data_IF_340590155241
#
_entry.id   IF_340590155241
#
_cell.length_a   1.000
_cell.length_b   1.000
_cell.length_c   1.000
_cell.angle_alpha   90.00
_cell.angle_beta   90.00
_cell.angle_gamma   90.00
#
_symmetry.space_group_name_H-M   'P 1'
#
loop_
_entity.id
_entity.type
_entity.pdbx_description
1 polymer ?
#
# COMPACT_ATOMS: atom_id res chain seq x y z
N UNK A 1 -0.22 23.66 -44.52
CA UNK A 1 -0.35 23.40 -43.40
C UNK A 1 0.64 23.42 -42.41
N UNK A 2 0.46 24.24 -41.44
CA UNK A 2 1.53 24.46 -40.27
C UNK A 2 1.56 23.18 -39.45
N UNK A 3 3.05 22.48 -39.29
CA UNK A 3 3.21 21.45 -38.76
C UNK A 3 3.30 21.92 -36.94
N UNK A 4 2.29 21.75 -36.29
CA UNK A 4 2.13 21.82 -34.94
C UNK A 4 3.17 21.11 -34.38
N UNK A 5 4.40 21.83 -34.06
CA UNK A 5 5.22 20.75 -33.05
C UNK A 5 4.90 20.60 -32.09
N UNK A 6 5.12 19.36 -31.48
CA UNK A 6 4.69 18.79 -30.25
C UNK A 6 5.67 19.09 -29.50
N UNK A 7 5.35 19.75 -28.11
CA UNK A 7 5.81 20.06 -27.27
C UNK A 7 6.45 19.53 -26.30
N UNK A 8 8.41 19.63 -26.73
CA UNK A 8 8.88 18.37 -26.18
C UNK A 8 9.22 18.79 -24.57
N UNK A 9 8.16 17.67 -24.20
CA UNK A 9 8.39 17.26 -22.30
C UNK A 9 9.59 17.13 -21.80
N UNK A 10 10.12 17.69 -21.00
CA UNK A 10 11.64 17.64 -20.41
C UNK A 10 12.07 16.78 -20.26
N UNK A 11 13.18 16.49 -20.03
CA UNK A 11 14.28 14.64 -19.92
C UNK A 11 13.60 14.24 -18.37
N UNK A 12 13.47 12.90 -18.73
CA UNK A 12 12.89 11.71 -17.48
C UNK A 12 13.28 12.30 -16.00
N UNK A 13 12.76 12.33 -14.58
CA UNK A 13 13.67 12.87 -13.82
C UNK A 13 13.46 11.85 -12.89
N UNK A 14 14.96 11.32 -12.95
CA UNK A 14 15.97 10.10 -12.28
C UNK A 14 15.42 10.23 -11.00
N UNK A 15 14.68 9.09 -9.97
CA UNK A 15 14.69 10.01 -8.55
C UNK A 15 16.36 9.13 -8.04
N UNK A 16 16.47 9.72 -6.66
CA UNK A 16 17.32 9.28 -6.15
C UNK A 16 17.13 9.57 -4.46
N UNK A 17 17.23 8.08 -3.63
CA UNK A 17 16.89 8.32 -2.74
C UNK A 17 18.01 8.96 -1.50
N UNK A 18 17.96 9.86 -0.44
CA UNK A 18 19.29 10.71 -0.04
C UNK A 18 18.86 10.47 1.35
N UNK A 19 18.07 10.61 1.86
CA UNK A 19 17.55 10.30 3.22
C UNK A 19 16.43 9.64 3.58
N UNK A 20 17.15 8.65 4.48
CA UNK A 20 15.61 7.44 5.23
C UNK A 20 15.38 7.52 6.32
N UNK A 21 14.13 7.48 6.68
CA UNK A 21 13.73 7.29 8.20
C UNK A 21 12.78 5.82 8.40
N UNK A 22 12.07 5.67 9.49
CA UNK A 22 11.50 4.40 9.69
C UNK A 22 9.94 4.18 8.83
N UNK A 23 9.87 5.95 8.55
CA UNK A 23 8.32 6.12 8.17
C UNK A 23 8.40 7.13 6.71
N UNK A 24 9.16 7.56 6.54
CA UNK A 24 9.71 8.28 5.33
C UNK A 24 10.93 8.10 4.57
N UNK A 25 11.01 8.43 3.40
CA UNK A 25 11.99 8.21 1.78
C UNK A 25 12.71 9.79 1.87
N UNK A 26 13.46 10.76 2.00
CA UNK A 26 12.96 11.63 0.85
C UNK A 26 14.49 11.41 -0.86
N UNK A 27 13.07 11.89 -1.71
CA UNK A 27 13.66 11.54 -3.29
C UNK A 27 14.69 12.89 -3.27
N UNK A 28 15.63 12.64 -4.18
CA UNK A 28 16.29 13.77 -5.07
C UNK A 28 15.74 13.38 -6.32
N UNK A 29 15.36 14.60 -6.72
CA UNK A 29 14.87 14.35 -8.60
C UNK A 29 15.89 15.17 -8.71
N UNK A 30 16.88 14.35 -9.78
CA UNK A 30 18.14 15.08 -10.69
C UNK A 30 17.20 15.29 -12.03
N UNK A 31 16.73 17.19 -12.01
CA UNK A 31 15.89 17.58 -13.22
C UNK A 31 16.62 18.83 -13.57
N UNK A 32 17.76 18.68 -14.42
CA UNK A 32 18.94 19.46 -14.80
C UNK A 32 18.12 21.06 -15.73
N UNK A 33 16.94 20.77 -15.99
CA UNK A 33 16.39 21.99 -16.12
C UNK A 33 14.70 22.07 -16.06
N UNK A 34 14.21 21.76 -14.72
CA UNK A 34 12.69 22.21 -14.56
C UNK A 34 12.38 23.50 -15.00
N UNK A 35 11.84 24.11 -16.23
CA UNK A 35 11.30 25.12 -16.36
C UNK A 35 10.05 25.67 -14.99
N UNK A 36 10.05 26.93 -14.88
CA UNK A 36 8.57 27.50 -13.82
C UNK A 36 7.39 27.02 -13.61
N UNK A 37 7.13 26.26 -14.69
CA UNK A 37 5.69 25.71 -15.16
C UNK A 37 5.69 24.25 -15.79
N UNK A 38 6.49 23.46 -15.19
CA UNK A 38 6.55 21.73 -15.14
C UNK A 38 6.33 21.43 -13.43
N UNK A 39 6.09 20.25 -13.26
CA UNK A 39 5.72 20.28 -11.37
C UNK A 39 6.23 18.59 -11.80
N UNK A 40 6.77 18.26 -10.45
CA UNK A 40 6.93 16.83 -10.45
C UNK A 40 6.05 15.87 -9.69
N UNK A 41 5.94 14.44 -10.30
CA UNK A 41 5.59 13.78 -9.93
C UNK A 41 6.01 12.56 -9.29
N UNK A 42 5.94 12.12 -7.81
CA UNK A 42 6.27 10.85 -7.29
C UNK A 42 5.50 9.63 -7.25
N UNK A 43 5.59 8.27 -7.99
CA UNK A 43 4.99 7.22 -6.97
C UNK A 43 6.02 6.57 -6.27
N UNK A 44 5.32 5.81 -5.58
CA UNK A 44 5.54 4.67 -4.51
C UNK A 44 4.80 3.13 -4.43
N UNK A 45 5.84 2.19 -4.66
CA UNK A 45 5.18 1.06 -4.32
C UNK A 45 6.19 0.44 -3.16
N UNK A 46 5.19 -1.03 -2.63
CA UNK A 46 6.23 -2.00 -2.02
C UNK A 46 6.44 -2.83 -2.85
N UNK A 47 8.29 -3.83 -3.18
CA UNK A 47 8.59 -3.95 -4.05
C UNK A 47 7.79 -5.38 -4.62
N UNK A 48 6.97 -6.10 -3.39
CA UNK A 48 5.92 -7.10 -3.49
C UNK A 48 4.94 -6.79 -5.12
N UNK A 49 4.38 -5.22 -5.27
CA UNK A 49 3.33 -4.82 -5.26
C UNK A 49 3.11 -3.85 -6.56
N UNK A 50 4.76 -3.98 -7.67
CA UNK A 50 4.70 -2.97 -8.16
C UNK A 50 4.15 -3.18 -9.63
N UNK A 51 3.25 -4.25 -9.79
CA UNK A 51 2.14 -4.50 -11.09
C UNK A 51 0.72 -4.73 -10.27
N UNK A 52 0.27 -3.97 -9.23
CA UNK A 52 -0.65 -4.24 -8.64
C UNK A 52 -1.15 -3.09 -8.04
N UNK A 53 -0.32 -2.36 -7.41
CA UNK A 53 -0.66 -0.98 -6.37
C UNK A 53 0.25 0.37 -5.88
N UNK A 54 0.38 1.11 -6.59
CA UNK A 54 0.72 2.34 -6.71
C UNK A 54 0.36 3.62 -6.29
N UNK A 55 0.86 3.95 -5.25
CA UNK A 55 0.23 5.36 -4.75
C UNK A 55 1.28 6.53 -5.25
N UNK A 56 0.55 7.07 -5.38
CA UNK A 56 1.32 8.80 -6.62
C UNK A 56 0.88 9.71 -5.68
N UNK A 57 1.92 11.09 -5.37
CA UNK A 57 2.23 11.90 -4.73
C UNK A 57 1.29 13.18 -5.66
N UNK A 58 0.82 14.48 -4.81
CA UNK A 58 0.57 15.51 -5.12
C UNK A 58 1.88 16.12 -6.30
N UNK A 59 1.44 16.54 -7.01
CA UNK A 59 2.58 17.44 -7.74
C UNK A 59 2.89 18.60 -7.27
N UNK A 60 4.12 18.91 -7.13
CA UNK A 60 5.05 19.85 -6.64
C UNK A 60 6.24 20.26 -7.42
N UNK A 61 6.45 21.36 -7.09
CA UNK A 61 7.69 22.23 -7.38
C UNK A 61 9.18 21.88 -6.59
N UNK A 62 9.81 21.83 -6.91
CA UNK A 62 10.81 21.20 -5.53
C UNK A 62 12.06 19.84 -6.55
N UNK A 63 13.42 19.80 -6.10
CA UNK A 63 13.96 19.35 -6.52
C UNK A 63 14.25 18.28 -5.26
N UNK A 64 13.17 17.87 -4.54
CA UNK A 64 13.57 17.53 -3.30
C UNK A 64 12.01 17.20 -2.86
N UNK A 65 11.69 15.98 -2.41
CA UNK A 65 10.41 15.30 -1.89
C UNK A 65 10.56 14.25 -0.77
N UNK A 66 9.99 14.81 -0.06
CA UNK A 66 9.65 13.87 1.15
C UNK A 66 8.29 12.76 1.45
N UNK A 67 8.69 11.45 0.87
CA UNK A 67 7.49 10.55 0.89
C UNK A 67 7.57 10.04 2.36
N UNK A 68 6.14 10.07 2.74
CA UNK A 68 5.49 9.96 4.14
C UNK A 68 4.86 8.88 4.16
N UNK A 69 4.47 8.34 5.66
CA UNK A 69 3.38 7.15 5.75
C UNK A 69 3.97 6.11 4.84
N UNK A 70 5.45 5.45 4.91
CA UNK A 70 5.76 4.04 4.45
C UNK A 70 5.47 3.28 5.87
N UNK A 71 5.68 2.24 5.60
CA UNK A 71 5.89 1.12 6.72
C UNK A 71 6.90 1.17 7.38
N UNK A 72 7.35 0.93 8.35
CA UNK A 72 8.51 0.48 8.85
C UNK A 72 9.33 -0.90 8.02
N UNK A 73 10.22 -1.55 8.42
CA UNK A 73 11.04 -2.27 7.40
C UNK A 73 10.46 -3.52 5.57
N UNK A 74 10.19 -2.22 5.21
CA UNK A 74 9.42 -2.82 4.20
C UNK A 74 10.09 -1.79 3.08
N UNK A 75 10.23 -2.73 1.82
CA UNK A 75 11.43 -2.51 0.70
C UNK A 75 10.24 -1.64 -0.21
N UNK A 76 10.86 -0.74 -0.66
CA UNK A 76 10.08 0.07 -1.74
C UNK A 76 10.94 0.83 -2.96
N UNK A 77 9.79 0.72 -3.88
CA UNK A 77 10.32 1.04 -5.14
C UNK A 77 9.67 2.89 -5.71
N UNK A 78 10.59 3.54 -5.70
CA UNK A 78 9.71 4.71 -6.42
C UNK A 78 9.89 5.11 -8.20
N UNK A 79 9.10 5.97 -8.76
CA UNK A 79 9.14 6.69 -10.21
C UNK A 79 8.95 7.84 -9.77
N UNK A 80 9.50 8.58 -11.09
CA UNK A 80 8.85 9.82 -10.62
C UNK A 80 8.90 10.74 -12.40
N UNK A 81 7.34 11.26 -12.72
CA UNK A 81 7.46 11.95 -13.83
C UNK A 81 7.39 13.35 -13.68
N UNK A 82 6.99 14.14 -14.92
CA UNK A 82 6.96 15.31 -15.15
C UNK A 82 5.60 15.65 -15.79
N UNK A 83 4.51 16.24 -14.83
CA UNK A 83 3.24 17.10 -14.94
C UNK A 83 3.56 18.48 -15.63
N UNK A 84 2.96 18.35 -16.50
CA UNK A 84 2.38 20.21 -17.20
C UNK A 84 1.17 20.76 -17.20
N UNK A 85 0.77 21.39 -15.59
CA UNK A 85 -0.47 21.93 -15.41
C UNK A 85 -1.04 22.50 -16.12
N UNK A 86 -0.23 23.49 -17.33
CA UNK A 86 -1.59 24.03 -18.57
C UNK A 86 -1.88 23.47 -19.12
N UNK A 87 -1.52 22.14 -19.49
CA UNK A 87 -1.85 21.11 -20.78
C UNK A 87 -2.44 20.26 -19.90
N UNK A 88 -2.05 19.65 -18.92
CA UNK A 88 -2.63 18.77 -17.92
C UNK A 88 -1.87 17.34 -18.22
N UNK A 89 -0.76 17.34 -19.21
CA UNK A 89 0.05 15.96 -19.57
C UNK A 89 0.64 15.56 -18.93
N UNK A 90 1.22 14.84 -18.99
CA UNK A 90 1.57 13.81 -17.95
C UNK A 90 3.33 13.22 -18.82
N UNK A 91 4.30 13.42 -18.71
CA UNK A 91 5.55 12.57 -19.13
C UNK A 91 5.28 11.08 -18.39
N UNK A 92 5.89 10.52 -19.53
CA UNK A 92 6.24 9.26 -19.18
C UNK A 92 6.76 8.89 -17.52
N UNK A 93 6.90 7.61 -17.24
CA UNK A 93 7.46 7.26 -15.74
C UNK A 93 9.11 7.08 -16.06
N UNK A 94 9.68 7.58 -14.79
CA UNK A 94 10.92 7.12 -15.10
C UNK A 94 11.59 5.73 -14.65
N UNK A 95 12.67 4.75 -15.28
CA UNK A 95 13.24 3.83 -14.39
C UNK A 95 13.15 3.76 -13.12
N UNK A 96 12.68 2.87 -12.22
CA UNK A 96 12.26 2.31 -11.01
C UNK A 96 13.19 2.47 -10.33
N UNK A 97 13.74 3.18 -8.83
CA UNK A 97 14.69 2.85 -8.65
C UNK A 97 15.15 1.51 -7.86
N UNK A 98 16.20 1.74 -7.44
CA UNK A 98 17.09 0.44 -6.76
C UNK A 98 15.84 0.53 -5.41
N UNK A 99 16.19 -0.78 -4.62
CA UNK A 99 15.61 -1.00 -3.51
C UNK A 99 15.72 -0.32 -2.17
N UNK A 100 14.55 0.43 -1.68
CA UNK A 100 14.91 1.40 -0.43
C UNK A 100 14.32 0.71 0.79
N UNK A 101 14.92 -0.11 1.81
CA UNK A 101 13.97 -0.62 2.98
C UNK A 101 14.24 0.58 3.67
N UNK A 102 12.98 0.96 4.48
CA UNK A 102 12.79 1.67 5.15
C UNK A 102 13.05 0.30 6.76
N UNK A 103 13.55 1.73 7.84
CA UNK A 103 14.54 0.66 9.33
C UNK A 103 13.42 0.98 10.40
N UNK A 104 13.66 -0.06 10.75
CA UNK A 104 12.85 0.33 12.48
C UNK A 104 13.45 1.15 13.24
N UNK A 105 12.99 2.25 14.37
CA UNK A 105 13.87 3.18 14.63
C UNK A 105 14.85 2.59 15.90
N UNK A 106 14.65 1.11 16.24
CA UNK A 106 15.35 0.15 16.45
C UNK A 106 16.26 -0.29 16.02
N UNK A 107 16.24 -0.64 15.21
CA UNK A 107 17.56 -1.29 13.88
C UNK A 107 18.22 -0.01 13.62
N UNK A 108 17.76 1.33 13.32
CA UNK A 108 18.53 2.26 12.96
C UNK A 108 19.25 3.01 14.19
N UNK A 109 18.50 2.93 15.35
CA UNK A 109 19.59 3.07 16.43
C UNK A 109 20.38 2.10 16.56
N UNK A 110 19.98 0.63 16.69
CA UNK A 110 21.36 -0.20 16.64
C UNK A 110 22.57 0.22 15.72
N UNK A 111 22.30 0.42 14.05
CA UNK A 111 23.08 0.94 12.93
C UNK A 111 24.10 2.11 13.68
N UNK A 112 23.32 3.41 13.91
CA UNK A 112 24.00 4.00 14.78
C UNK A 112 24.75 4.07 15.79
N UNK A 113 24.53 3.28 16.69
CA UNK A 113 25.44 2.64 17.67
C UNK A 113 26.32 1.87 17.77
N UNK A 114 26.33 1.06 16.59
CA UNK A 114 27.17 0.33 16.30
C UNK A 114 28.55 1.45 15.63
N UNK A 115 27.91 2.23 14.70
CA UNK A 115 28.98 3.30 14.68
C UNK A 115 29.27 3.94 14.92
N UNK A 116 29.01 4.45 16.29
CA UNK A 116 29.01 5.52 18.07
C UNK A 116 30.17 4.68 18.19
N UNK A 117 29.77 3.17 18.74
CA UNK A 117 30.57 2.33 19.93
C UNK A 117 31.67 2.18 18.54
N UNK A 118 31.90 2.14 17.36
CA UNK A 118 33.41 1.83 16.94
C UNK A 118 34.11 2.86 16.61
N UNK A 119 33.56 3.95 17.01
CA UNK A 119 34.28 5.33 16.53
C UNK A 119 34.79 5.60 18.20
N UNK A 120 34.26 4.99 19.12
CA UNK A 120 34.63 5.52 20.50
C UNK A 120 35.67 4.28 20.83
N UNK A 121 35.54 3.26 19.94
CA UNK A 121 36.89 2.16 20.12
C UNK A 121 37.98 2.78 19.74
N UNK A 122 38.52 3.62 18.42
CA UNK A 122 39.17 3.79 17.70
C UNK A 122 39.67 5.44 19.02
N UNK A 123 38.55 5.79 19.39
CA UNK A 123 39.29 7.04 20.44
C UNK A 123 39.85 6.61 21.70
N UNK A 124 39.65 5.16 22.36
CA UNK A 124 40.01 4.57 23.50
C UNK A 124 41.51 4.19 23.09
N UNK A 125 41.42 3.57 21.54
CA UNK A 125 42.92 2.67 21.47
C UNK A 125 43.92 3.92 21.13
N UNK A 126 43.47 5.55 20.49
CA UNK A 126 44.57 6.83 20.83
C UNK A 126 44.34 6.57 21.88
N UNK A 127 44.19 7.01 23.12
CA UNK A 127 44.48 7.41 24.39
C UNK A 127 45.27 6.50 24.81
N UNK A 128 44.93 5.31 24.86
CA UNK A 128 45.69 4.37 25.31
C UNK A 128 47.85 4.35 24.76
N UNK A 129 47.83 4.70 23.45
CA UNK A 129 48.74 5.28 22.99
C UNK A 129 49.65 6.35 23.45
N UNK A 130 48.79 6.91 23.86
CA UNK A 130 49.08 8.44 24.21
C UNK A 130 49.73 8.46 25.28
N UNK A 131 48.91 7.41 26.39
CA UNK A 131 48.76 7.01 27.72
C UNK A 131 50.03 6.72 28.33
N UNK A 132 50.15 5.19 26.90
CA UNK A 132 52.24 4.98 27.21
C UNK A 132 53.02 5.34 27.12
N UNK A 133 52.97 6.80 26.13
CA UNK A 133 53.83 7.25 26.06
C UNK A 133 54.21 8.34 27.44
N UNK A 134 53.12 9.07 27.74
CA UNK A 134 53.11 9.67 28.76
C UNK A 134 54.20 9.44 30.17
N UNK A 135 53.77 7.21 30.11
CA UNK A 135 54.32 6.53 31.27
C UNK A 135 55.77 6.57 30.98
N UNK A 136 55.93 6.60 29.81
CA UNK A 136 57.78 6.40 29.70
C UNK A 136 58.27 7.68 30.03
N UNK A 137 58.01 8.76 29.23
CA UNK A 137 58.51 10.10 30.05
C UNK A 137 58.38 9.98 31.65
N UNK A 138 57.50 9.94 31.92
CA UNK A 138 57.64 9.63 33.48
C UNK A 138 58.88 8.75 34.47
N UNK A 139 59.11 7.93 34.47
CA UNK A 139 59.99 6.71 34.51
C UNK A 139 61.20 7.29 34.65
N UNK A 140 61.49 7.80 33.31
CA UNK A 140 62.74 8.66 32.72
C UNK A 140 63.56 10.14 34.04
N UNK A 141 62.28 10.83 34.40
CA UNK A 141 62.22 11.85 34.98
C UNK A 141 62.46 11.08 36.87
N UNK A 142 62.07 10.19 37.18
CA UNK A 142 62.45 9.97 38.78
C UNK A 142 63.48 9.36 39.41
N UNK A 143 64.25 8.70 38.31
CA UNK A 143 65.86 8.10 38.54
C UNK A 143 66.64 9.14 38.81
N UNK A 144 66.64 10.33 39.02
CA UNK A 144 67.67 11.37 39.54
C UNK A 144 67.58 11.89 40.95
N UNK A 145 66.77 11.18 41.81
CA UNK A 145 66.93 11.84 42.77
C UNK A 145 67.13 11.24 44.30
N UNK A 146 67.77 10.88 44.63
CA UNK A 146 68.50 9.83 46.06
C UNK A 146 69.53 9.47 46.34
N UNK A 147 70.70 10.13 47.04
CA UNK A 147 71.97 9.56 47.79
C UNK A 147 71.78 10.47 48.85
N UNK A 148 71.35 10.22 50.13
CA UNK A 148 71.82 10.19 51.18
C UNK A 148 72.85 11.26 51.94
N UNK A 149 72.50 11.52 53.20
CA UNK A 149 72.57 12.14 54.51
C UNK A 149 73.21 11.43 55.49
N UNK A 150 74.44 11.87 56.21
CA UNK A 150 74.68 11.78 57.58
C UNK A 150 74.89 10.73 58.35
N UNK A 151 76.20 10.46 59.63
CA UNK A 151 76.37 10.98 60.41
C UNK A 151 77.20 10.38 60.97
N UNK A 152 78.17 11.05 62.13
CA UNK A 152 78.15 10.61 63.60
C UNK A 152 79.76 10.98 64.40
N UNK A 153 79.55 11.57 65.52
CA UNK A 153 80.22 12.36 66.87
C UNK A 153 81.01 11.44 67.27
N UNK A 154 81.90 11.98 68.34
CA UNK A 154 82.42 11.52 69.98
C UNK A 154 83.07 12.29 70.72
N UNK A 155 83.42 12.29 71.80
CA UNK A 155 82.96 12.91 73.14
C UNK A 155 83.85 12.74 74.36
N UNK A 156 83.77 13.41 75.32
CA UNK A 156 84.46 13.19 76.29
C UNK A 156 85.70 13.54 77.05
N UNK A 157 85.62 14.26 78.56
CA UNK A 157 86.48 13.38 79.67
C UNK A 157 86.59 15.10 81.06
N UNK A 158 86.43 15.10 81.94
CA UNK A 158 86.47 14.48 82.85
C UNK A 158 87.67 15.18 83.87
N UNK A 159 87.25 15.86 85.16
CA UNK A 159 87.52 15.61 86.67
C UNK A 159 88.46 16.16 87.34
N UNK A 160 88.25 17.31 88.05
CA UNK A 160 88.91 16.96 89.49
C UNK A 160 88.62 18.05 90.41
N UNK A 161 87.89 17.34 91.76
CA UNK A 161 87.91 18.35 93.27
C UNK A 161 87.41 17.08 93.61
N UNK A 162 87.85 16.04 94.11
CA UNK A 162 87.50 14.64 94.00
C UNK A 162 87.21 14.46 95.24
N UNK A 163 87.15 14.68 96.70
CA UNK A 163 86.82 14.34 97.99
C UNK A 163 85.73 15.18 98.72
N UNK A 164 85.55 16.61 98.60
CA UNK A 164 84.61 17.34 98.90
C UNK A 164 82.97 17.55 97.74
N UNK A 165 83.79 17.61 96.32
CA UNK A 165 82.79 17.08 95.56
C UNK A 165 82.99 15.45 95.58
N UNK A 166 83.46 14.65 96.21
CA UNK A 166 82.75 12.96 96.38
C UNK A 166 81.52 13.26 97.44
N UNK A 167 81.02 14.12 98.24
CA UNK A 167 80.01 13.47 99.01
C UNK A 167 79.08 14.72 98.70
N UNK A 168 79.26 15.76 98.02
CA UNK A 168 78.33 16.53 97.03
C UNK A 168 78.14 15.96 95.66
N UNK A 169 78.54 14.87 95.23
CA UNK A 169 78.84 14.29 93.81
C UNK A 169 77.58 13.23 94.38
N UNK A 170 78.14 12.60 95.43
CA UNK A 170 77.35 11.30 96.12
C UNK A 170 75.92 11.58 96.55
N UNK A 171 75.80 12.66 96.98
CA UNK A 171 74.19 13.44 97.74
C UNK A 171 73.50 14.07 96.00
N UNK A 172 74.24 14.03 95.41
CA UNK A 172 73.58 14.74 93.59
C UNK A 172 73.73 13.69 93.06
N UNK A 173 74.65 12.77 92.74
CA UNK A 173 74.58 11.51 92.45
C UNK A 173 73.38 10.95 92.97
N UNK A 174 73.08 10.44 94.42
CA UNK A 174 71.88 10.16 94.75
C UNK A 174 70.53 10.62 94.50
N UNK A 175 70.38 12.07 94.62
CA UNK A 175 69.20 13.21 93.64
C UNK A 175 69.20 12.64 92.31
N UNK A 176 70.28 12.73 91.69
CA UNK A 176 70.24 12.40 89.92
C UNK A 176 69.68 11.14 89.94
N UNK A 177 69.93 9.75 90.56
CA UNK A 177 69.25 8.78 90.46
C UNK A 177 68.22 8.56 90.71
N UNK A 178 67.68 8.89 91.83
CA UNK A 178 66.30 9.59 92.29
C UNK A 178 65.66 10.30 91.17
N UNK A 179 66.06 11.05 90.75
CA UNK A 179 65.20 11.87 89.87
C UNK A 179 65.30 11.07 88.05
N UNK A 180 66.27 10.21 88.03
CA UNK A 180 66.72 9.53 86.68
C UNK A 180 65.53 8.36 87.10
N UNK A 181 65.33 7.85 88.16
CA UNK A 181 64.37 6.92 88.43
C UNK A 181 62.63 7.33 88.72
N UNK A 182 62.85 8.89 89.24
CA UNK A 182 61.53 9.26 88.35
C UNK A 182 61.13 9.68 86.95
N UNK A 183 62.29 10.12 85.99
CA UNK A 183 61.87 10.31 85.12
C UNK A 183 61.96 9.03 84.14
N UNK A 184 62.47 8.02 84.39
CA UNK A 184 62.22 6.70 84.13
C UNK A 184 60.93 6.30 84.33
N UNK A 185 60.38 6.22 85.24
CA UNK A 185 58.61 5.70 85.59
C UNK A 185 57.87 7.17 85.25
N UNK A 186 57.82 8.22 84.47
CA UNK A 186 57.53 9.36 83.94
C UNK A 186 57.39 8.61 82.64
N UNK A 187 58.61 8.28 81.95
CA UNK A 187 58.62 7.87 80.71
C UNK A 187 57.80 6.78 80.56
N UNK A 188 57.98 5.87 81.27
CA UNK A 188 57.18 4.66 81.35
C UNK A 188 56.04 4.92 81.21
N UNK A 189 55.64 5.88 82.35
CA UNK A 189 53.71 6.62 82.08
C UNK A 189 53.39 7.14 80.60
N UNK A 190 54.21 7.71 79.95
CA UNK A 190 54.43 8.25 78.67
C UNK A 190 54.05 7.53 77.67
N UNK A 191 54.82 6.48 77.75
CA UNK A 191 54.78 4.91 77.16
C UNK A 191 53.75 4.34 76.97
N UNK A 192 53.13 4.03 78.08
CA UNK A 192 52.11 3.37 78.74
C UNK A 192 50.65 4.16 77.92
N UNK A 193 51.00 5.77 78.14
CA UNK A 193 49.54 6.50 77.68
C UNK A 193 50.10 6.31 76.35
N UNK A 194 50.90 6.91 75.64
CA UNK A 194 51.24 6.62 74.00
C UNK A 194 50.26 5.19 73.21
N UNK A 195 50.73 4.40 73.98
CA UNK A 195 50.20 2.74 73.38
C UNK A 195 48.57 2.76 73.73
N UNK A 196 48.02 3.41 74.71
CA UNK A 196 46.54 3.56 75.03
C UNK A 196 45.92 4.50 73.83
N UNK A 197 46.60 5.49 73.58
CA UNK A 197 46.60 6.95 72.74
C UNK A 197 46.33 6.04 71.45
N UNK A 198 47.49 5.01 70.76
CA UNK A 198 47.26 4.71 69.59
C UNK A 198 46.57 3.40 69.59
N UNK A 199 46.22 3.12 70.27
CA UNK A 199 45.06 1.59 69.89
C UNK A 199 43.64 2.88 69.88
N UNK A 200 43.65 3.90 70.34
CA UNK A 200 42.06 4.18 70.85
C UNK A 200 42.10 5.26 69.39
N UNK A 201 43.17 5.26 68.76
CA UNK A 201 43.47 6.04 67.46
C UNK A 201 42.99 4.36 66.36
N UNK A 202 43.87 3.34 66.45
CA UNK A 202 43.31 2.55 65.79
C UNK A 202 41.75 1.94 65.36
N UNK A 203 40.97 2.34 66.93
CA UNK A 203 39.64 1.63 66.90
C UNK A 203 38.81 2.86 66.51
N UNK A 204 39.13 4.17 66.60
CA UNK A 204 38.64 5.58 66.02
C UNK A 204 38.69 5.12 64.28
N UNK A 205 39.65 4.59 63.67
CA UNK A 205 39.76 4.26 62.23
C UNK A 205 39.37 3.22 61.76
N UNK A 206 38.97 2.50 62.35
CA UNK A 206 38.32 1.03 62.48
C UNK A 206 37.10 1.33 62.13
N UNK A 207 36.49 2.32 63.28
CA UNK A 207 35.05 2.66 63.27
C UNK A 207 34.57 3.39 62.27
N UNK A 208 35.13 4.63 61.82
CA UNK A 208 35.21 5.63 60.41
C UNK A 208 35.75 4.66 59.36
N UNK A 209 36.20 3.42 59.05
CA UNK A 209 35.93 2.92 58.06
C UNK A 209 34.86 1.65 57.56
N UNK A 210 34.10 1.41 58.60
CA UNK A 210 32.61 0.60 59.09
C UNK A 210 31.84 1.38 58.49
N UNK A 211 31.75 2.89 59.29
CA UNK A 211 31.02 3.86 59.02
C UNK A 211 30.64 4.39 57.40
N UNK A 212 31.72 4.38 56.59
CA UNK A 212 32.35 4.59 55.50
C UNK A 212 31.82 3.19 54.86
N UNK A 213 31.36 2.40 54.99
CA UNK A 213 31.18 0.95 54.17
C UNK A 213 30.14 0.97 54.54
N UNK A 214 29.22 1.26 55.19
CA UNK A 214 27.79 1.49 55.85
C UNK A 214 27.08 2.54 54.96
N UNK A 215 27.66 3.48 54.66
CA UNK A 215 27.10 4.62 54.16
C UNK A 215 27.33 4.26 52.47
N UNK A 216 27.97 3.57 51.94
CA UNK A 216 28.22 2.91 50.86
C UNK A 216 26.90 1.96 50.27
N UNK A 217 26.72 0.79 51.11
CA UNK A 217 25.72 0.03 51.14
C UNK A 217 24.11 0.73 51.04
N UNK A 218 24.38 1.83 51.76
CA UNK A 218 22.67 2.40 51.70
C UNK A 218 22.32 3.05 51.04
N UNK A 219 23.67 3.69 50.19
CA UNK A 219 23.59 4.40 49.12
C UNK A 219 23.57 3.68 47.99
N UNK A 220 24.01 2.17 47.89
CA UNK A 220 23.66 1.65 46.84
C UNK A 220 22.43 0.34 47.00
N UNK A 221 22.04 0.17 48.15
CA UNK A 221 20.35 -0.34 48.39
C UNK A 221 19.22 0.74 47.98
N UNK A 222 19.60 2.31 48.09
CA UNK A 222 18.49 3.10 47.57
C UNK A 222 18.30 2.92 46.23
N UNK A 223 19.96 3.01 45.55
CA UNK A 223 19.93 2.95 43.97
C UNK A 223 19.37 1.50 43.49
N UNK A 224 19.28 0.36 43.94
CA UNK A 224 18.50 -0.70 43.64
C UNK A 224 16.70 -0.86 44.12
N UNK A 225 16.49 -0.18 45.30
CA UNK A 225 15.24 0.21 45.15
C UNK A 225 14.45 1.35 44.43
N UNK A 226 15.16 2.00 43.99
CA UNK A 226 14.20 3.38 42.65
C UNK A 226 14.77 2.44 41.44
N UNK A 227 15.53 1.88 41.62
CA UNK A 227 15.58 0.71 39.81
C UNK A 227 14.41 -0.73 39.69
N UNK A 228 13.90 -0.49 40.90
CA UNK A 228 12.87 -1.47 41.21
C UNK A 228 12.01 -0.71 41.16
N UNK A 229 11.31 0.28 41.58
CA UNK A 229 10.35 0.80 41.66
C UNK A 229 9.88 1.38 39.89
N UNK A 230 11.30 1.77 39.02
CA UNK A 230 11.16 1.89 37.85
C UNK A 230 10.83 0.85 37.08
N UNK A 231 11.39 -0.48 37.35
CA UNK A 231 10.72 -1.96 36.37
C UNK A 231 9.64 -1.43 36.95
N UNK A 232 9.23 -1.82 38.12
CA UNK A 232 7.26 -2.13 38.68
C UNK A 232 6.61 -1.37 37.77
N UNK A 233 6.74 -0.17 37.83
CA UNK A 233 6.31 1.29 37.05
C UNK A 233 6.25 1.03 35.26
N UNK A 234 7.34 0.75 34.75
CA UNK A 234 7.39 -0.21 33.28
C UNK A 234 6.68 -1.02 33.04
N UNK A 235 6.35 -2.28 34.17
CA UNK A 235 5.77 -3.94 34.03
C UNK A 235 4.20 -3.36 34.26
N UNK A 236 3.56 -2.51 35.09
CA UNK A 236 2.15 -2.18 35.04
C UNK A 236 1.76 -1.06 34.15
N UNK A 237 2.69 -0.08 33.20
CA UNK A 237 2.80 0.21 31.99
C UNK A 237 2.34 -0.59 31.04
N UNK A 238 2.89 -1.84 30.80
CA UNK A 238 3.00 -2.80 29.43
C UNK A 238 1.49 -3.35 30.11
N UNK A 239 1.53 -3.98 30.84
CA UNK A 239 0.14 -4.85 31.20
C UNK A 239 -1.27 -4.16 31.16
N UNK A 240 -1.10 -2.94 31.31
CA UNK A 240 -2.16 -1.78 30.50
C UNK A 240 -2.28 -1.64 29.16
N UNK A 241 -1.01 -1.55 28.68
CA UNK A 241 -0.58 -1.92 26.72
C UNK A 241 -1.49 -2.89 26.43
N UNK A 242 -1.07 -3.86 27.13
CA UNK A 242 -1.60 -5.32 26.85
C UNK A 242 -2.70 -5.50 26.96
N UNK A 243 -3.36 -5.05 27.74
CA UNK A 243 -5.22 -5.48 28.04
C UNK A 243 -5.47 -4.49 27.00
N UNK A 244 -4.98 -3.14 26.75
CA UNK A 244 -6.07 -1.92 25.50
C UNK A 244 -5.52 -2.75 24.09
N UNK A 245 -4.74 -3.48 23.87
CA UNK A 245 -4.40 -4.20 23.01
C UNK A 245 -5.18 -5.62 22.90
N UNK A 246 -5.38 -6.00 23.77
CA UNK A 246 -6.55 -7.14 23.66
C UNK A 246 -7.91 -6.77 23.71
N UNK A 247 -8.78 -5.59 24.41
CA UNK A 247 -9.74 -5.07 24.08
C UNK A 247 -9.44 -4.77 22.19
N UNK A 248 -8.81 -4.00 22.31
CA UNK A 248 -8.68 -3.66 20.13
C UNK A 248 -9.07 -5.33 19.57
N UNK A 249 -8.46 -5.84 19.71
CA UNK A 249 -8.24 -7.32 18.93
C UNK A 249 -9.61 -7.81 19.22
N UNK A 250 -10.27 -7.99 20.61
CA UNK A 250 -12.09 -8.73 20.24
C UNK A 250 -12.82 -7.38 19.76
N UNK A 251 -12.85 -5.86 19.78
CA UNK A 251 -13.92 -5.12 19.02
C UNK A 251 -12.96 -5.81 17.59
N UNK A 252 -12.01 -5.49 17.00
CA UNK A 252 -11.55 -6.24 15.74
C UNK A 252 -12.89 -7.41 15.29
N UNK A 253 -12.06 -8.71 15.95
CA UNK A 253 -12.59 -9.81 16.13
C UNK A 253 -14.25 -9.72 15.47
N UNK A 254 -15.26 -8.89 16.60
CA UNK A 254 -16.33 -9.14 17.05
C UNK A 254 -17.01 -8.00 15.25
N UNK A 255 -16.02 -7.14 15.42
CA UNK A 255 -16.24 -6.02 13.84
C UNK A 255 -16.23 -7.26 12.59
N UNK A 256 -15.24 -8.24 12.34
CA UNK A 256 -14.95 -9.22 11.21
C UNK A 256 -16.74 -10.04 11.15
N UNK A 257 -16.83 -10.49 12.45
CA UNK A 257 -17.82 -11.27 12.45
C UNK A 257 -19.57 -10.85 12.15
N UNK A 258 -19.48 -9.75 12.27
CA UNK A 258 -20.28 -8.64 11.80
C UNK A 258 -20.05 -8.67 10.45
N UNK A 259 -19.30 -8.56 9.68
CA UNK A 259 -19.34 -8.39 8.10
C UNK A 259 -18.81 -9.86 7.61
N UNK A 260 -18.45 -10.81 8.18
CA UNK A 260 -18.77 -12.23 7.50
C UNK A 260 -19.89 -12.39 7.50
N UNK A 261 -21.32 -12.10 8.58
CA UNK A 261 -22.38 -12.65 8.76
C UNK A 261 -22.86 -11.69 7.55
N UNK A 262 -22.71 -10.27 7.57
CA UNK A 262 -23.67 -9.20 6.39
C UNK A 262 -23.03 -9.93 4.81
N UNK A 263 -21.63 -10.51 4.81
CA UNK A 263 -21.24 -11.24 3.32
C UNK A 263 -22.20 -12.48 3.08
N UNK A 264 -22.29 -13.48 3.82
CA UNK A 264 -22.97 -14.18 4.10
C UNK A 264 -24.22 -14.32 3.63
N UNK A 265 -25.02 -13.34 4.11
CA UNK A 265 -26.51 -12.97 3.46
C UNK A 265 -27.15 -12.45 2.36
N UNK A 266 -25.97 -11.27 2.10
CA UNK A 266 -25.70 -10.73 0.57
C UNK A 266 -25.35 -11.89 -0.27
N UNK A 267 -24.27 -12.89 0.28
CA UNK A 267 -24.49 -13.94 -0.87
C UNK A 267 -25.49 -14.98 -1.16
N UNK A 268 -26.23 -14.93 0.27
CA UNK A 268 -27.53 -15.76 -0.05
C UNK A 268 -28.91 -14.76 -1.04
N UNK A 269 -28.58 -13.59 -1.19
CA UNK A 269 -29.88 -12.64 -1.65
C UNK A 269 -29.52 -12.55 -3.11
N UNK A 270 -27.92 -12.68 -3.24
CA UNK A 270 -27.35 -12.87 -4.66
C UNK A 270 -27.59 -14.09 -5.15
N UNK A 271 -27.91 -15.14 -4.82
CA UNK A 271 -27.94 -16.38 -5.31
C UNK A 271 -29.48 -16.88 -5.25
N UNK A 272 -30.84 -15.82 -4.57
CA UNK A 272 -32.09 -15.92 -4.80
C UNK A 272 -32.41 -15.30 -5.78
N UNK A 273 -31.56 -13.84 -6.03
CA UNK A 273 -31.79 -13.06 -7.28
C UNK A 273 -31.59 -14.16 -8.63
N UNK A 274 -29.86 -14.73 -8.43
CA UNK A 274 -30.07 -15.50 -9.99
C UNK A 274 -30.80 -16.91 -10.23
N UNK A 275 -31.29 -17.13 -9.07
CA UNK A 275 -32.56 -18.30 -9.52
C UNK A 275 -33.48 -17.46 -9.91
N UNK A 276 -34.12 -15.87 -9.49
CA UNK A 276 -35.29 -16.08 -10.23
C UNK A 276 -34.86 -15.57 -11.77
N UNK A 277 -33.52 -14.98 -11.83
CA UNK A 277 -33.37 -13.71 -13.26
C UNK A 277 -33.13 -15.39 -14.47
N UNK A 278 -32.88 -16.86 -13.54
CA UNK A 278 -32.75 -17.83 -14.41
C UNK A 278 -34.40 -18.28 -14.93
N UNK A 279 -34.89 -18.45 -13.60
CA UNK A 279 -36.66 -18.30 -13.90
C UNK A 279 -37.15 -17.62 -14.71
N UNK A 280 -36.99 -16.34 -14.99
CA UNK A 280 -37.65 -15.40 -16.00
C UNK A 280 -37.19 -15.67 -17.42
N UNK A 281 -35.54 -15.78 -17.50
CA UNK A 281 -35.28 -16.14 -18.67
C UNK A 281 -36.08 -17.30 -19.19
N UNK A 282 -35.74 -18.20 -18.67
CA UNK A 282 -36.58 -19.44 -18.86
C UNK A 282 -38.32 -19.53 -19.55
N UNK A 283 -39.05 -18.46 -18.63
CA UNK A 283 -40.48 -18.49 -19.17
C UNK A 283 -40.39 -17.30 -20.82
N UNK A 284 -39.14 -15.97 -20.11
CA UNK A 284 -39.01 -15.39 -21.69
C UNK A 284 -39.08 -16.51 -22.82
N UNK A 285 -38.02 -17.09 -23.11
CA UNK A 285 -37.84 -18.13 -24.14
C UNK A 285 -38.95 -19.29 -24.49
N UNK A 286 -39.67 -19.61 -23.05
CA UNK A 286 -41.09 -19.93 -23.56
C UNK A 286 -41.72 -19.25 -24.73
N UNK A 287 -42.10 -18.16 -23.99
CA UNK A 287 -43.16 -17.03 -24.55
C UNK A 287 -42.41 -16.92 -25.87
N UNK A 288 -41.43 -16.90 -26.33
CA UNK A 288 -40.79 -16.70 -27.62
C UNK A 288 -41.36 -17.57 -28.05
N UNK A 289 -40.65 -18.97 -28.23
CA UNK A 289 -41.27 -20.26 -28.46
C UNK A 289 -42.36 -20.25 -29.03
N UNK A 290 -43.68 -20.12 -27.86
CA UNK A 290 -44.79 -20.23 -28.59
C UNK A 290 -45.29 -19.36 -29.32
N UNK A 291 -44.95 -18.09 -29.45
CA UNK A 291 -45.09 -16.61 -30.18
C UNK A 291 -44.56 -16.91 -31.41
N UNK A 292 -43.29 -18.01 -31.64
CA UNK A 292 -43.05 -18.44 -32.86
C UNK A 292 -43.59 -19.51 -33.74
N UNK A 293 -44.19 -20.07 -32.36
CA UNK A 293 -44.90 -21.81 -33.06
C UNK A 293 -46.43 -21.23 -33.46
N UNK A 294 -47.12 -20.15 -32.51
CA UNK A 294 -48.35 -19.62 -33.37
C UNK A 294 -48.11 -18.65 -34.78
N UNK A 295 -47.02 -17.62 -34.57
CA UNK A 295 -46.43 -17.31 -36.30
C UNK A 295 -46.69 -18.39 -37.13
N UNK A 296 -45.89 -19.53 -37.07
CA UNK A 296 -45.69 -20.13 -37.76
C UNK A 296 -47.04 -20.99 -38.78
N UNK A 297 -47.85 -21.34 -37.41
CA UNK A 297 -49.05 -21.68 -37.93
C UNK A 297 -50.20 -20.77 -38.16
N UNK A 298 -50.20 -19.91 -38.27
CA UNK A 298 -50.81 -18.45 -38.97
C UNK A 298 -50.14 -18.42 -39.91
N UNK A 299 -48.55 -18.71 -40.28
CA UNK A 299 -48.48 -18.95 -41.77
C UNK A 299 -49.08 -19.84 -42.74
N UNK A 300 -48.60 -20.73 -42.17
CA UNK A 300 -49.55 -22.13 -42.56
C UNK A 300 -51.38 -21.45 -43.16
N UNK A 301 -51.48 -21.33 -42.24
CA UNK A 301 -52.98 -21.22 -42.64
C UNK A 301 -53.53 -20.16 -43.67
N UNK A 302 -52.61 -18.77 -44.18
CA UNK A 302 -52.84 -17.90 -44.70
C UNK A 302 -52.42 -18.60 -46.25
N UNK A 303 -51.06 -19.61 -46.28
CA UNK A 303 -50.41 -20.25 -47.55
C UNK A 303 -51.62 -21.36 -47.97
N UNK A 304 -52.75 -21.76 -47.39
CA UNK A 304 -53.23 -22.87 -47.66
C UNK A 304 -54.70 -22.10 -48.09
N UNK A 305 -55.09 -20.63 -47.43
CA UNK A 305 -56.00 -20.03 -47.76
C UNK A 305 -55.61 -19.45 -49.03
N UNK A 306 -54.41 -18.85 -49.79
CA UNK A 306 -54.16 -18.43 -51.10
C UNK A 306 -53.96 -19.36 -51.80
N UNK A 307 -53.64 -20.83 -51.51
CA UNK A 307 -53.43 -21.96 -52.47
C UNK A 307 -55.05 -22.02 -52.65
N UNK A 308 -56.04 -22.51 -51.83
CA UNK A 308 -57.54 -22.84 -51.48
C UNK A 308 -58.13 -21.24 -53.06
N UNK A 309 -57.53 -19.98 -52.62
CA UNK A 309 -58.00 -18.58 -53.57
C UNK A 309 -57.49 -19.06 -54.74
N UNK A 310 -55.75 -19.58 -55.32
CA UNK A 310 -55.46 -19.64 -56.62
C UNK A 310 -56.03 -20.58 -57.16
N UNK A 311 -56.33 -22.08 -57.08
CA UNK A 311 -57.74 -23.08 -57.32
C UNK A 311 -58.98 -22.41 -57.57
N UNK A 312 -59.39 -21.95 -57.17
CA UNK A 312 -60.86 -21.28 -57.34
C UNK A 312 -60.33 -20.00 -58.68
N UNK A 313 -59.23 -19.48 -58.41
CA UNK A 313 -59.40 -18.71 -59.67
C UNK A 313 -58.57 -19.40 -61.06
N UNK A 314 -57.90 -20.35 -60.64
CA UNK A 314 -57.45 -21.12 -61.90
C UNK A 314 -58.73 -22.10 -62.38
N UNK A 315 -59.79 -22.51 -61.24
CA UNK A 315 -61.27 -23.01 -62.03
C UNK A 315 -61.84 -21.87 -62.76
N UNK A 316 -61.95 -20.46 -62.15
CA UNK A 316 -62.68 -19.40 -63.28
C UNK A 316 -61.95 -18.81 -64.27
N UNK A 317 -60.68 -19.25 -64.59
CA UNK A 317 -60.21 -18.67 -65.75
C UNK A 317 -60.46 -19.81 -67.06
N UNK A 318 -60.42 -21.25 -66.39
CA UNK A 318 -61.33 -22.36 -67.49
C UNK A 318 -62.71 -22.07 -67.43
N UNK A 319 -63.42 -21.99 -66.74
CA UNK A 319 -65.02 -21.28 -67.40
C UNK A 319 -65.20 -20.17 -67.90
N UNK A 320 -64.39 -19.78 -67.84
CA UNK A 320 -64.21 -18.06 -68.55
C UNK A 320 -63.76 -18.11 -70.23
N UNK A 321 -62.56 -19.14 -70.00
CA UNK A 321 -61.97 -19.97 -71.50
C UNK A 321 -63.00 -20.64 -72.05
N UNK A 322 -63.75 -21.68 -71.73
CA UNK A 322 -64.92 -22.10 -72.24
C UNK A 322 -66.17 -21.81 -72.62
N UNK A 323 -66.66 -20.77 -71.86
CA UNK A 323 -67.40 -19.67 -71.90
C UNK A 323 -67.13 -18.59 -73.27
N UNK A 324 -65.69 -17.96 -73.12
CA UNK A 324 -65.49 -17.34 -74.48
C UNK A 324 -65.21 -18.12 -75.63
N UNK A 325 -64.78 -19.98 -75.89
CA UNK A 325 -64.62 -19.98 -76.90
C UNK A 325 -66.05 -20.71 -77.32
N UNK A 326 -66.99 -21.04 -76.38
CA UNK A 326 -68.99 -21.00 -76.38
C UNK A 326 -69.40 -19.88 -77.38
N UNK A 327 -69.01 -18.50 -76.93
CA UNK A 327 -70.03 -17.19 -76.98
C UNK A 327 -69.42 -17.42 -78.79
N UNK A 328 -68.11 -17.44 -79.10
CA UNK A 328 -67.29 -17.37 -80.64
C UNK A 328 -67.87 -18.06 -81.42
N UNK A 329 -68.07 -19.66 -80.90
CA UNK A 329 -68.61 -20.87 -81.79
C UNK A 329 -70.39 -20.07 -82.25
N UNK A 330 -71.26 -19.56 -80.77
CA UNK A 330 -72.39 -19.27 -81.04
C UNK A 330 -72.42 -17.79 -82.13
N UNK A 331 -71.39 -17.25 -82.10
CA UNK A 331 -71.13 -15.71 -83.31
C UNK A 331 -70.99 -16.46 -84.79
N UNK A 332 -69.98 -17.16 -84.77
CA UNK A 332 -69.94 -18.26 -86.10
C UNK A 332 -71.62 -18.71 -86.63
N UNK A 333 -72.27 -19.73 -85.49
CA UNK A 333 -73.28 -19.97 -85.86
C UNK A 333 -74.42 -19.22 -86.26
N UNK A 334 -74.38 -18.16 -85.40
CA UNK A 334 -75.12 -17.30 -85.84
C UNK A 334 -74.92 -16.25 -86.69
N UNK A 335 -73.17 -16.48 -87.65
CA UNK A 335 -73.31 -15.54 -89.10
C UNK A 335 -73.40 -16.31 -90.16
N UNK A 336 -73.81 -17.54 -89.96
CA UNK A 336 -73.57 -19.03 -90.70
C UNK A 336 -75.43 -18.76 -90.94
N UNK A 337 -76.32 -19.14 -90.12
CA UNK A 337 -77.38 -18.80 -90.16
C UNK A 337 -77.98 -17.16 -91.00
N UNK A 338 -77.64 -16.26 -90.53
CA UNK A 338 -77.64 -14.69 -91.24
C UNK A 338 -77.23 -15.13 -92.27
N UNK A 339 -76.26 -15.60 -92.96
CA UNK A 339 -75.80 -16.22 -94.54
C UNK A 339 -76.87 -16.85 -95.12
N UNK A 340 -77.65 -18.15 -94.68
CA UNK A 340 -78.62 -18.81 -94.84
C UNK A 340 -79.70 -17.86 -95.33
N UNK A 341 -79.90 -17.33 -94.26
CA UNK A 341 -81.56 -16.57 -94.59
C UNK A 341 -81.27 -15.11 -95.56
N UNK A 342 -79.78 -15.12 -96.28
CA UNK A 342 -79.81 -13.82 -96.71
C UNK A 342 -79.85 -14.77 -98.35
N UNK A 343 -79.19 -15.75 -98.11
CA UNK A 343 -79.21 -16.62 -99.70
C UNK A 343 -80.88 -16.67 -99.82
N UNK A 344 -81.83 -17.40 -98.62
CA UNK A 344 -82.63 -17.83 -99.07
C UNK A 344 -83.80 -16.61 -99.06
N UNK A 345 -83.73 -15.57 -98.72
CA UNK A 345 -84.00 -14.54 -99.41
C UNK A 345 -83.88 -13.73 -100.37
N UNK A 346 -82.73 -13.66 -101.14
CA UNK A 346 -82.41 -13.37 -102.07
C UNK A 346 -83.02 -14.56 -103.16
N UNK A 347 -83.68 -15.98 -103.05
CA UNK A 347 -84.23 -17.10 -103.63
C UNK A 347 -85.25 -16.69 -103.60
N UNK A 348 -86.13 -16.39 -102.59
CA UNK A 348 -87.87 -16.41 -102.54
C UNK A 348 -87.98 -14.99 -103.06
N UNK A 349 -87.34 -13.73 -102.52
CA UNK A 349 -87.69 -12.38 -102.99
C UNK A 349 -87.88 -12.12 -104.43
N UNK A 350 -87.53 -12.95 -105.40
CA UNK A 350 -87.44 -13.17 -107.15
C UNK A 350 -88.82 -13.42 -106.91
N UNK A 351 -89.01 -14.36 -106.78
CA UNK A 351 -90.13 -15.24 -106.96
C UNK A 351 -91.55 -15.26 -106.33
N UNK A 352 -91.25 -14.44 -104.82
CA UNK A 352 -92.81 -13.70 -104.21
C UNK A 352 -92.91 -12.22 -105.46
N UNK A 353 -92.26 -11.29 -105.88
CA UNK A 353 -92.56 -10.66 -106.82
C UNK A 353 -92.61 -10.86 -107.70
N UNK A 354 -92.23 -12.21 -108.70
CA UNK A 354 -93.02 -12.50 -109.49
C UNK A 354 -94.63 -13.42 -109.52
N UNK A 355 -94.69 -13.67 -108.69
CA UNK A 355 -95.92 -13.89 -108.11
C UNK A 355 -97.18 -13.14 -107.87
N UNK A 356 -96.64 -11.89 -107.41
CA UNK A 356 -96.92 -10.80 -107.23
C UNK A 356 -97.65 -10.04 -108.59
N UNK A 357 -96.94 -9.84 -109.57
CA UNK A 357 -97.23 -9.46 -110.73
C UNK A 357 -98.02 -10.59 -111.47
N UNK A 358 -97.95 -11.79 -111.46
CA UNK A 358 -98.65 -12.85 -111.95
C UNK A 358 -100.14 -12.60 -111.51
N UNK A 359 -100.68 -12.42 -109.94
CA UNK A 359 -101.99 -12.26 -109.22
C UNK A 359 -102.13 -10.53 -109.16
N UNK A 360 -100.79 -9.49 -110.14
CA UNK A 360 -101.87 -8.69 -110.22
C UNK A 360 -102.08 -8.72 -111.62
N UNK A 361 -101.62 -9.61 -112.84
CA UNK A 361 -102.01 -9.88 -113.80
C UNK A 361 -103.59 -10.14 -114.56
N UNK A 362 -103.59 -11.62 -113.23
CA UNK A 362 -104.82 -12.65 -113.14
C UNK A 362 -105.92 -11.62 -112.74
N UNK A 363 -105.77 -10.17 -111.83
CA UNK A 363 -106.45 -9.65 -110.89
C UNK A 363 -107.17 -8.67 -112.14
N UNK A 364 -105.87 -8.17 -113.02
CA UNK A 364 -106.68 -6.95 -114.06
C UNK A 364 -107.44 -8.40 -115.53
N UNK A 365 -106.95 -9.11 -115.21
CA UNK A 365 -107.45 -10.63 -116.71
C UNK A 365 -108.97 -10.81 -115.94
N UNK A 366 -109.37 -10.70 -114.80
CA UNK A 366 -110.65 -11.03 -113.93
C UNK A 366 -111.39 -9.55 -113.72
N UNK A 367 -111.07 -8.55 -113.43
CA UNK A 367 -111.59 -7.10 -113.64
C UNK A 367 -112.01 -6.88 -114.95
N UNK A 368 -111.23 -7.32 -116.35
CA UNK A 368 -111.38 -7.18 -117.55
C UNK A 368 -112.53 -7.99 -118.22
N UNK A 369 -112.71 -9.61 -118.12
CA UNK A 369 -113.73 -10.36 -118.14
C UNK A 369 -115.02 -10.01 -117.20
N UNK A 370 -115.38 -9.24 -116.37
CA UNK A 370 -116.57 -8.61 -116.09
C UNK A 370 -116.93 -7.43 -116.31
N UNK A 371 -116.69 -6.41 -117.38
CA UNK A 371 -116.91 -5.50 -118.52
C UNK A 371 -117.36 -6.31 -120.26
#
# INVERSE_FOLDING_TARGET
>A
MQFTTVPELPPLPTPEAVAKTDKSVTLRLKTDQLDKKFKCQVGHSEHGYVYYSWTDSEAFSGSMHPVKGLTPNTNYVFRARVVDEATKQCSEWSPLTAYVRTFTEEEDAKRAGTYFEHALKLEREQKSILQKQISKLTVMLDDTARVKTEEHKSTAKIHEDMLSSRRIIDTTVSKLRSELTMQAAALQSVKSQRAADEQMIQDLLNEQENLRRAQLQQKDQAKYEHEMQQLRAQLEKNEQALHKHQEQVVASHDQIAKYEASLTQTQEEIKQKEDEVERIMNDCNRMVQEQADLAAVKQLEIEDALMEAKTSLEQQLDINTYLRDEVSRLREENHHLKNQIQEMDSEIAPKLFRLEDENEELRRQLAAYRR
#
